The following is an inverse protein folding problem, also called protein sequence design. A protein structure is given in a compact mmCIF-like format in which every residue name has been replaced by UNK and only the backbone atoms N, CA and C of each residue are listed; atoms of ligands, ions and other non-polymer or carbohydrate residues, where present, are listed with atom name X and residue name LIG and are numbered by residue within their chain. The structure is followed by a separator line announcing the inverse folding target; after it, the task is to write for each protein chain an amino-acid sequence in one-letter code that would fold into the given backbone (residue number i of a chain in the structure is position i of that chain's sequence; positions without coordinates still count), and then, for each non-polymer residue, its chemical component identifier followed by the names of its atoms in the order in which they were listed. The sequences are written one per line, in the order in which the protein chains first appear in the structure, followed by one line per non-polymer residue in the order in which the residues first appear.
data_IF_892562076581
#
_entry.id   IF_892562076581
#
_cell.length_a   1.000
_cell.length_b   1.000
_cell.length_c   1.000
_cell.angle_alpha   90.00
_cell.angle_beta   90.00
_cell.angle_gamma   90.00
#
_symmetry.space_group_name_H-M   'P 1'
#
loop_
_entity.id
_entity.type
_entity.pdbx_description
1 polymer ?
#
# COMPACT_ATOMS: atom_id res chain seq x y z
N UNK A 1 -14.96 1.30 -10.91
CA UNK A 1 -14.07 2.46 -10.50
C UNK A 1 -12.63 1.76 -10.62
N UNK A 2 -11.51 2.22 -11.28
CA UNK A 2 -9.97 2.32 -11.00
C UNK A 2 -9.56 3.04 -10.06
N UNK A 3 -9.57 2.63 -8.71
CA UNK A 3 -8.63 3.02 -7.68
C UNK A 3 -7.17 3.40 -7.94
N UNK A 4 -6.66 4.86 -7.85
CA UNK A 4 -5.71 5.38 -8.15
C UNK A 4 -4.82 5.32 -6.44
N UNK A 5 -3.61 5.90 -6.49
CA UNK A 5 -2.79 5.81 -5.31
C UNK A 5 -1.82 6.54 -5.73
N UNK A 6 -1.43 7.33 -4.44
CA UNK A 6 -0.22 8.04 -4.46
C UNK A 6 0.75 7.28 -3.59
N UNK A 7 2.43 7.50 -4.19
CA UNK A 7 3.31 6.92 -3.64
C UNK A 7 4.11 7.85 -2.59
N UNK A 8 4.44 7.53 -1.35
CA UNK A 8 5.54 8.21 -0.35
C UNK A 8 4.39 10.02 -0.04
N UNK A 9 4.85 10.63 -1.31
CA UNK A 9 4.01 11.85 -1.29
C UNK A 9 4.17 12.43 -2.94
N UNK A 10 4.48 11.82 -3.83
CA UNK A 10 4.35 11.63 -5.35
C UNK A 10 3.61 12.06 -5.80
N UNK A 11 3.14 13.45 -6.27
CA UNK A 11 1.88 13.81 -7.29
C UNK A 11 1.66 13.07 -8.50
N UNK A 12 2.42 12.55 -8.72
CA UNK A 12 2.11 11.04 -9.83
C UNK A 12 0.99 10.21 -8.98
N UNK A 13 0.30 10.06 -9.88
CA UNK A 13 -1.05 8.88 -9.95
C UNK A 13 -0.54 7.62 -10.25
N UNK A 14 -0.86 6.47 -9.55
CA UNK A 14 -0.39 4.80 -9.96
C UNK A 14 -1.83 4.22 -9.70
N UNK A 15 -1.67 3.20 -10.86
CA UNK A 15 -2.26 1.98 -10.99
C UNK A 15 -2.12 1.05 -9.63
N UNK A 16 -2.68 0.18 -9.37
CA UNK A 16 -2.75 -1.02 -8.66
C UNK A 16 -1.20 -1.80 -9.10
N UNK A 17 -1.33 -2.02 -10.02
CA UNK A 17 -0.17 -2.83 -10.76
C UNK A 17 1.16 -1.79 -10.66
N UNK A 18 1.40 -0.83 -10.99
CA UNK A 18 2.21 0.20 -10.47
C UNK A 18 3.03 0.28 -9.65
N UNK A 19 1.89 0.26 -8.12
CA UNK A 19 1.90 0.42 -7.02
C UNK A 19 2.71 -1.10 -6.62
N UNK A 20 1.80 -2.54 -6.79
CA UNK A 20 2.43 -3.56 -6.55
C UNK A 20 4.41 -3.38 -6.78
N UNK A 21 4.78 -2.94 -8.59
CA UNK A 21 5.78 -3.21 -8.56
C UNK A 21 6.79 -2.20 -7.59
N UNK A 22 6.03 -0.87 -7.34
CA UNK A 22 7.11 0.14 -6.45
C UNK A 22 7.69 -0.93 -5.39
N UNK A 23 6.17 -1.33 -4.55
CA UNK A 23 6.41 -1.46 -3.33
C UNK A 23 7.17 -3.05 -3.10
N UNK A 24 7.15 -4.21 -4.15
CA UNK A 24 8.42 -4.97 -4.69
C UNK A 24 9.81 -4.17 -4.46
N UNK A 25 9.86 -2.92 -5.39
CA UNK A 25 11.45 -2.41 -5.44
C UNK A 25 11.28 -1.80 -4.62
N UNK A 26 10.95 -1.45 -3.27
CA UNK A 26 10.41 -0.65 -1.94
C UNK A 26 11.42 -2.14 -1.23
N UNK A 27 10.54 -3.27 -1.30
CA UNK A 27 10.74 -4.51 -0.39
C UNK A 27 12.43 -5.07 -0.98
N UNK A 28 12.82 -4.93 -2.33
CA UNK A 28 14.15 -5.52 -2.47
C UNK A 28 15.01 -4.56 -2.19
N UNK A 29 14.99 -3.31 -1.71
CA UNK A 29 15.64 -2.44 -1.52
C UNK A 29 15.82 -1.85 -0.14
N UNK A 30 15.09 -2.61 0.66
CA UNK A 30 14.91 -1.75 2.23
C UNK A 30 14.07 -1.02 2.55
N UNK A 31 13.73 -0.34 1.60
CA UNK A 31 12.84 1.23 2.02
C UNK A 31 11.96 1.04 2.68
N UNK A 32 11.55 1.89 3.85
CA UNK A 32 10.38 2.55 4.52
C UNK A 32 9.89 3.52 3.11
N UNK A 33 8.23 3.44 3.62
CA UNK A 33 7.34 4.07 2.53
C UNK A 33 6.10 4.05 3.05
N UNK A 34 5.02 4.89 2.44
CA UNK A 34 3.13 4.84 2.56
C UNK A 34 3.19 5.31 0.88
N UNK A 35 1.65 4.22 1.01
CA UNK A 35 1.01 4.24 -0.07
C UNK A 35 -0.76 4.57 0.30
N UNK A 36 -1.24 5.14 -0.42
CA UNK A 36 -2.62 5.66 -0.16
C UNK A 36 -3.58 5.89 -1.23
N UNK A 37 -4.48 5.17 -1.30
CA UNK A 37 -5.85 5.76 -2.33
C UNK A 37 -6.32 7.30 -2.61
N UNK A 38 -6.11 7.50 -3.44
CA UNK A 38 -6.88 8.79 -4.29
C UNK A 38 -8.27 8.58 -3.80
N UNK A 39 -9.22 7.58 -3.35
CA UNK A 39 -10.25 7.37 -3.57
C UNK A 39 -10.69 8.05 -1.63
N UNK A 40 -11.82 8.15 -0.86
CA UNK A 40 -11.30 8.49 0.16
C UNK A 40 -12.34 9.48 0.42
N UNK A 41 -12.38 9.92 1.71
CA UNK A 41 -13.04 11.04 2.20
C UNK A 41 -12.19 12.64 2.20
N UNK A 42 -12.48 13.72 2.54
CA UNK A 42 -11.05 14.92 2.06
C UNK A 42 -10.40 14.64 3.49
N UNK A 43 -10.60 13.97 4.76
CA UNK A 43 -9.91 13.79 5.60
C UNK A 43 -8.55 12.01 5.80
N UNK A 44 -9.55 11.04 5.11
CA UNK A 44 -8.71 9.68 5.25
C UNK A 44 -9.18 9.17 4.22
N UNK A 45 -7.99 8.69 3.34
CA UNK A 45 -8.05 7.69 2.11
C UNK A 45 -8.66 6.30 2.64
N UNK A 46 -9.68 5.97 1.18
CA UNK A 46 -9.91 4.41 1.25
C UNK A 46 -8.89 3.39 2.00
N UNK A 47 -7.74 3.08 1.20
CA UNK A 47 -6.53 2.54 1.26
C UNK A 47 -5.67 3.33 1.99
N UNK A 48 -5.12 3.03 3.40
CA UNK A 48 -3.36 3.22 3.32
C UNK A 48 -3.13 2.36 3.78
N UNK A 49 -1.42 2.24 3.52
CA UNK A 49 -0.51 1.62 3.65
C UNK A 49 0.76 2.44 4.33
N UNK A 50 1.37 2.19 5.80
CA UNK A 50 3.09 2.48 6.25
C UNK A 50 3.79 1.09 6.31
N UNK A 51 4.88 1.17 5.75
CA UNK A 51 5.61 -0.16 5.85
C UNK A 51 7.32 0.21 6.20
N UNK A 52 7.61 -0.44 6.67
CA UNK A 52 9.13 -0.14 7.18
C UNK A 52 9.96 -1.86 7.23
N UNK A 53 11.52 -1.45 7.48
CA UNK A 53 12.24 -2.90 7.88
C UNK A 53 12.83 -2.09 9.56
N UNK A 54 12.62 -3.69 9.98
CA UNK A 54 12.73 -3.12 11.27
C UNK A 54 14.39 -3.68 11.29
N UNK A 55 15.15 -3.39 12.25
CA UNK A 55 16.73 -4.15 13.23
C UNK A 55 17.30 -5.38 12.33
N UNK A 56 16.29 -6.16 12.40
CA UNK A 56 16.66 -7.65 11.87
C UNK A 56 16.41 -7.58 10.13
N UNK A 57 15.84 -6.91 9.55
CA UNK A 57 15.86 -6.29 8.04
C UNK A 57 14.77 -7.19 8.03
N UNK A 58 13.63 -7.37 8.54
CA UNK A 58 12.39 -7.72 8.53
C UNK A 58 11.46 -6.77 8.28
N UNK A 59 10.26 -7.01 7.25
CA UNK A 59 9.54 -6.21 6.47
C UNK A 59 8.19 -6.03 7.75
N UNK A 60 7.74 -4.80 7.67
CA UNK A 60 6.89 -4.45 9.19
C UNK A 60 5.88 -3.84 8.29
N UNK A 61 4.57 -4.21 8.10
CA UNK A 61 3.43 -3.22 7.25
C UNK A 61 2.51 -3.14 8.06
N UNK A 62 1.76 -1.96 8.17
CA UNK A 62 0.61 -1.41 9.12
C UNK A 62 -0.40 -0.25 7.54
N UNK A 63 -2.12 -1.51 7.61
CA UNK A 63 -2.92 -1.01 6.93
C UNK A 63 -4.01 -0.92 7.63
N UNK A 64 -4.83 0.00 6.76
CA UNK A 64 -6.00 0.12 6.87
C UNK A 64 -7.35 0.60 5.39
N UNK A 65 -8.03 -0.04 5.94
CA UNK A 65 -9.51 -0.06 4.77
C UNK A 65 -10.88 0.60 5.33
N UNK A 66 -11.07 1.46 4.67
CA UNK A 66 -12.69 2.35 4.89
C UNK A 66 -13.49 0.99 4.22
N UNK A 67 -14.74 1.34 5.04
CA UNK A 67 -16.00 0.31 4.97
C UNK A 67 -16.30 1.02 2.93
N UNK A 68 -16.16 1.76 2.32
CA UNK A 68 -16.44 1.67 1.25
C UNK A 68 -15.37 0.60 -0.10
N UNK A 69 -14.13 0.31 0.48
CA UNK A 69 -13.39 -0.68 0.03
C UNK A 69 -14.11 -2.22 -0.31
N UNK A 70 -14.19 -2.36 -1.63
CA UNK A 70 -14.60 -3.47 -2.00
C UNK A 70 -14.13 -4.89 -0.93
N UNK A 71 -14.69 -5.83 -0.69
CA UNK A 71 -13.86 -7.19 0.04
C UNK A 71 -13.10 -8.05 -0.89
N UNK A 72 -13.07 -7.90 -2.38
CA UNK A 72 -11.90 -8.33 -3.36
C UNK A 72 -11.17 -7.41 -3.54
N UNK A 73 -10.85 -5.94 -3.16
CA UNK A 73 -9.56 -5.28 -3.00
C UNK A 73 -9.15 -5.44 -1.94
N UNK A 74 -9.67 -6.02 -0.81
CA UNK A 74 -9.35 -5.68 0.67
C UNK A 74 -8.70 -7.43 0.20
N UNK A 75 -8.66 -8.52 0.56
CA UNK A 75 -8.69 -9.61 -0.03
C UNK A 75 -6.88 -9.43 -0.76
N UNK A 76 -7.14 -8.68 -2.06
CA UNK A 76 -5.99 -8.83 -2.83
C UNK A 76 -4.53 -7.97 -2.33
N UNK A 77 -5.08 -7.19 -0.89
CA UNK A 77 -4.20 -6.49 -0.76
C UNK A 77 -3.69 -7.30 0.28
N UNK A 78 -4.58 -7.73 1.54
CA UNK A 78 -4.37 -8.76 2.86
C UNK A 78 -2.75 -9.38 2.27
N UNK A 79 -3.79 -10.44 1.01
CA UNK A 79 -2.90 -11.58 0.54
C UNK A 79 -1.25 -11.07 0.27
N UNK A 80 -1.26 -9.84 -0.46
CA UNK A 80 0.30 -9.47 -1.03
C UNK A 80 0.98 -8.93 0.26
N UNK A 81 0.32 -8.73 1.47
CA UNK A 81 0.94 -7.98 2.51
C UNK A 81 1.97 -9.67 2.97
N UNK A 82 0.80 -10.19 3.38
CA UNK A 82 0.78 -11.52 4.11
C UNK A 82 1.81 -12.23 3.23
N UNK A 83 2.08 -12.21 2.39
CA UNK A 83 3.16 -13.02 1.00
C UNK A 83 4.89 -12.25 1.13
N UNK A 84 4.26 -10.67 1.66
CA UNK A 84 6.28 -9.57 2.00
C UNK A 84 6.54 -9.68 3.31
N UNK A 85 5.71 -10.41 4.33
CA UNK A 85 5.94 -10.12 5.73
C UNK A 85 5.65 -12.03 6.29
N UNK A 86 6.00 -12.90 5.49
CA UNK A 86 6.36 -13.87 5.70
C UNK A 86 7.70 -14.27 5.24
#
# INVERSE_FOLDING_TARGET
MVIKYYYHNDSKLYTQAEIVSLLKDDFVKEKAGCIQSVSGDFFLSDITFYYCFDRQHKFQVDYAFSDAVPLSTRIFWEKLMHTLTA
#
